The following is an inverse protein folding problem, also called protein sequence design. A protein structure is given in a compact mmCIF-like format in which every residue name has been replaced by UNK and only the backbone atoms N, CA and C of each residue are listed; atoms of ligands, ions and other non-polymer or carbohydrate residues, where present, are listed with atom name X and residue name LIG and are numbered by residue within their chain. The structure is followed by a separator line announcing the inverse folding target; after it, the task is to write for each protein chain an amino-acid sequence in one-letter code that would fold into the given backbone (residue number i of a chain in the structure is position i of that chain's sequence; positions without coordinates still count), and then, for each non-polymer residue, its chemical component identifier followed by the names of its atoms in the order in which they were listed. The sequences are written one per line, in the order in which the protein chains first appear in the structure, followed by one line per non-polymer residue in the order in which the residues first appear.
data_IF_475969409572
#
_entry.id   IF_475969409572
#
_cell.length_a   1.000
_cell.length_b   1.000
_cell.length_c   1.000
_cell.angle_alpha   90.00
_cell.angle_beta   90.00
_cell.angle_gamma   90.00
#
_symmetry.space_group_name_H-M   'P 1'
#
loop_
_entity.id
_entity.type
_entity.pdbx_description
1 polymer ?
#
# COMPACT_ATOMS: atom_id res chain seq x y z
N UNK A 1 -13.31 8.18 -22.52
CA UNK A 1 -12.26 7.58 -23.13
C UNK A 1 -11.09 8.69 -23.69
N UNK A 2 -9.67 7.96 -23.64
CA UNK A 2 -8.49 9.04 -23.97
C UNK A 2 -7.92 7.78 -24.79
N UNK A 3 -6.66 8.37 -25.42
CA UNK A 3 -5.85 7.41 -26.29
C UNK A 3 -4.52 7.54 -25.72
N UNK A 4 -4.47 6.00 -25.16
CA UNK A 4 -3.11 6.25 -24.42
C UNK A 4 -1.66 6.28 -25.28
N UNK A 5 -1.15 7.00 -24.58
CA UNK A 5 0.35 7.80 -24.55
C UNK A 5 0.78 7.71 -23.94
N UNK A 6 2.26 6.29 -24.26
CA UNK A 6 3.28 5.73 -22.98
C UNK A 6 3.86 7.03 -23.12
N UNK A 7 4.88 7.15 -21.55
CA UNK A 7 5.71 8.18 -20.72
C UNK A 7 6.75 8.06 -21.95
N UNK A 8 7.43 6.76 -22.33
CA UNK A 8 8.52 6.40 -23.06
C UNK A 8 7.77 5.54 -24.76
N UNK A 9 8.68 5.99 -25.50
CA UNK A 9 8.27 5.25 -26.64
C UNK A 9 7.95 3.60 -26.88
N UNK A 10 6.80 3.03 -26.72
CA UNK A 10 7.46 1.33 -26.90
C UNK A 10 7.49 0.78 -26.16
N UNK A 11 7.29 1.12 -24.76
CA UNK A 11 7.14 0.96 -23.45
C UNK A 11 5.48 1.37 -22.44
N UNK A 12 4.86 0.01 -21.76
CA UNK A 12 4.18 0.37 -21.02
C UNK A 12 4.75 -0.33 -19.85
N UNK A 13 4.22 0.77 -18.74
CA UNK A 13 4.42 0.26 -17.22
C UNK A 13 3.25 0.28 -16.38
N UNK A 14 2.62 -0.46 -16.18
CA UNK A 14 1.35 -1.45 -14.90
C UNK A 14 1.76 -1.05 -14.08
N UNK A 15 1.28 -0.52 -12.74
CA UNK A 15 1.35 -0.80 -11.34
C UNK A 15 -0.27 -1.31 -10.68
N UNK A 16 0.35 -2.06 -9.88
CA UNK A 16 -1.39 -2.75 -8.94
C UNK A 16 -0.87 -2.55 -7.98
N UNK A 17 -1.53 -2.48 -6.84
CA UNK A 17 -1.49 -2.36 -5.62
C UNK A 17 -1.91 -4.06 -5.27
N UNK A 18 -1.07 -4.81 -4.74
CA UNK A 18 -0.90 -5.66 -4.36
C UNK A 18 -1.77 -6.79 -2.84
N UNK A 19 -1.57 -7.84 -2.33
CA UNK A 19 -2.01 -8.21 -1.18
C UNK A 19 -1.63 -7.72 -0.01
N UNK A 20 -2.16 -7.59 0.59
CA UNK A 20 -1.67 -7.87 2.05
C UNK A 20 -1.48 -9.13 2.58
N UNK A 21 -0.81 -9.72 2.69
CA UNK A 21 -0.09 -11.42 3.39
C UNK A 21 -0.52 -11.95 4.51
N UNK A 22 -1.35 -11.47 5.24
CA UNK A 22 -1.83 -11.82 6.11
C UNK A 22 -2.74 -12.89 6.75
N UNK A 23 -3.68 -13.25 5.59
CA UNK A 23 -4.48 -14.52 4.74
C UNK A 23 -4.77 -14.47 3.10
N UNK A 24 -5.64 -15.55 3.40
CA UNK A 24 -5.89 -16.06 2.12
C UNK A 24 -6.60 -15.52 1.13
N UNK A 25 -5.93 -15.08 -0.43
CA UNK A 25 -6.90 -14.13 -1.09
C UNK A 25 -8.02 -15.17 -1.19
N UNK A 26 -9.30 -14.25 -1.87
CA UNK A 26 -10.36 -14.81 -2.35
C UNK A 26 -10.78 -14.42 -3.84
N UNK A 27 -11.60 -14.74 -4.59
CA UNK A 27 -12.35 -14.84 -5.63
C UNK A 27 -12.05 -13.19 -5.91
N UNK A 28 -12.67 -12.43 -4.91
CA UNK A 28 -12.80 -10.96 -5.56
C UNK A 28 -11.44 -10.19 -5.62
N UNK A 29 -10.89 -10.53 -4.99
CA UNK A 29 -9.32 -10.33 -5.12
C UNK A 29 -8.60 -10.43 -6.09
N UNK A 30 -8.34 -11.69 -6.78
CA UNK A 30 -7.87 -12.70 -7.85
C UNK A 30 -8.60 -11.71 -9.18
N UNK A 31 -9.87 -11.01 -8.78
CA UNK A 31 -10.14 -10.85 -9.76
C UNK A 31 -9.64 -9.34 -10.69
N UNK A 32 -9.26 -8.46 -9.34
CA UNK A 32 -8.40 -6.96 -10.00
C UNK A 32 -7.18 -7.79 -10.33
N UNK A 33 -6.54 -8.84 -9.92
CA UNK A 33 -5.06 -9.27 -10.73
C UNK A 33 -5.11 -10.08 -11.82
N UNK A 34 -6.11 -10.78 -12.59
CA UNK A 34 -6.62 -11.26 -13.84
C UNK A 34 -6.93 -9.83 -14.68
N UNK A 35 -7.38 -8.92 -13.72
CA UNK A 35 -7.82 -7.73 -14.66
C UNK A 35 -6.52 -7.05 -15.12
N UNK A 36 -5.60 -6.54 -14.54
CA UNK A 36 -4.21 -5.81 -14.46
C UNK A 36 -3.51 -7.44 -15.35
N UNK A 37 -3.33 -8.64 -15.65
CA UNK A 37 -2.56 -9.60 -16.43
C UNK A 37 -3.94 -9.32 -17.84
N UNK A 38 -4.51 -9.30 -18.11
CA UNK A 38 -5.38 -8.99 -19.30
C UNK A 38 -4.84 -7.59 -20.07
N UNK A 39 -4.97 -6.74 -19.24
CA UNK A 39 -4.65 -5.21 -19.60
C UNK A 39 -2.83 -5.49 -20.27
N UNK A 40 -2.02 -6.13 -19.37
CA UNK A 40 -0.91 -6.12 -19.29
C UNK A 40 -0.46 -7.14 -20.82
N UNK A 41 -1.20 -8.12 -21.19
CA UNK A 41 -1.27 -9.31 -22.30
C UNK A 41 -1.78 -7.99 -23.38
N UNK A 42 -3.10 -7.11 -23.31
CA UNK A 42 -3.55 -6.04 -24.45
C UNK A 42 -2.08 -5.40 -24.62
N UNK A 43 -1.27 -4.68 -23.86
CA UNK A 43 -0.36 -3.58 -23.99
C UNK A 43 0.81 -4.63 -24.96
N UNK A 44 0.97 -5.63 -24.31
CA UNK A 44 2.20 -6.68 -24.87
C UNK A 44 1.72 -7.14 -26.62
N UNK A 45 0.39 -7.05 -26.70
CA UNK A 45 0.03 -7.80 -27.61
C UNK A 45 0.20 -6.30 -29.11
N UNK A 46 -0.60 -5.03 -28.04
CA UNK A 46 0.24 -4.19 -29.44
C UNK A 46 1.46 -3.79 -29.27
N UNK A 47 2.53 -4.64 -28.91
CA UNK A 47 3.75 -4.26 -29.21
C UNK A 47 4.52 -3.58 -28.25
N UNK A 48 3.95 -2.82 -27.35
CA UNK A 48 4.50 -2.44 -25.68
C UNK A 48 5.53 -3.66 -25.28
N UNK A 49 6.80 -2.98 -25.21
CA UNK A 49 7.48 -3.23 -23.75
C UNK A 49 6.71 -3.50 -22.64
N UNK A 50 6.42 -4.49 -21.86
CA UNK A 50 5.62 -3.98 -20.71
C UNK A 50 6.50 -4.13 -19.09
N UNK A 51 6.04 -3.58 -18.38
CA UNK A 51 6.68 -3.32 -17.18
C UNK A 51 5.73 -3.65 -16.37
N UNK A 52 5.46 -5.09 -15.12
CA UNK A 52 3.87 -4.99 -14.71
C UNK A 52 5.06 -5.26 -13.17
N UNK A 53 4.28 -4.61 -12.24
CA UNK A 53 4.75 -4.42 -10.91
C UNK A 53 3.42 -4.90 -10.03
N UNK A 54 3.68 -5.93 -9.20
CA UNK A 54 2.40 -5.87 -8.33
C UNK A 54 2.76 -6.06 -6.92
N UNK A 55 2.69 -5.01 -5.65
CA UNK A 55 3.87 -4.98 -4.62
C UNK A 55 3.07 -6.16 -3.95
N UNK A 56 4.20 -6.63 -2.58
CA UNK A 56 3.78 -7.34 -1.52
C UNK A 56 3.24 -6.07 -0.23
N UNK A 57 2.43 -6.15 0.49
CA UNK A 57 2.34 -5.72 1.86
C UNK A 57 2.09 -6.54 2.52
N UNK A 58 3.64 -6.62 2.99
CA UNK A 58 4.34 -7.39 4.12
C UNK A 58 4.46 -6.77 5.66
N UNK A 59 4.43 -5.92 5.73
CA UNK A 59 4.15 -5.31 7.18
C UNK A 59 3.00 -4.72 7.23
N UNK A 60 2.68 -3.96 8.90
CA UNK A 60 1.67 -3.49 9.26
C UNK A 60 0.73 -2.87 9.20
N UNK A 61 -0.71 -3.84 8.21
CA UNK A 61 -1.95 -3.02 7.73
C UNK A 61 -2.78 -3.38 9.07
N UNK A 62 -3.56 -2.34 9.31
CA UNK A 62 -4.26 -2.13 10.86
C UNK A 62 -5.85 -2.92 10.55
N UNK A 63 -6.90 -3.05 11.30
CA UNK A 63 -7.55 -3.54 11.09
C UNK A 63 -8.86 -2.72 10.33
N UNK A 64 -8.71 -1.57 10.42
CA UNK A 64 -9.79 -0.42 9.99
C UNK A 64 -8.81 0.50 8.88
N UNK A 65 -9.27 0.54 7.78
CA UNK A 65 -8.73 1.73 6.90
C UNK A 65 -9.10 2.88 7.60
N UNK A 66 -8.96 3.31 8.69
CA UNK A 66 -9.11 4.97 8.83
C UNK A 66 -7.69 4.71 10.09
N UNK A 67 -6.52 4.58 9.65
CA UNK A 67 -5.27 4.44 10.10
C UNK A 67 -5.76 3.74 12.24
N UNK A 68 -6.84 3.31 12.45
CA UNK A 68 -7.00 2.95 13.29
C UNK A 68 -6.86 1.22 13.32
N UNK A 69 -7.22 0.60 14.91
CA UNK A 69 -7.15 -0.54 15.35
C UNK A 69 -5.96 -1.57 15.04
N UNK A 70 -6.10 -2.52 15.38
CA UNK A 70 -4.76 -4.15 15.88
C UNK A 70 -3.98 -3.95 14.72
N UNK A 71 -2.84 -3.95 14.07
CA UNK A 71 -2.28 -4.63 13.12
C UNK A 71 -2.80 -6.25 12.92
N UNK A 72 -2.81 -6.36 11.33
CA UNK A 72 -3.65 -7.67 10.90
C UNK A 72 -2.46 -8.67 11.18
N UNK A 73 -1.13 -8.29 11.00
CA UNK A 73 -0.03 -9.19 10.47
C UNK A 73 0.27 -10.01 11.82
N UNK A 74 0.37 -8.84 13.37
CA UNK A 74 0.66 -9.00 14.64
C UNK A 74 -0.41 -10.34 15.42
N UNK A 75 -2.06 -9.62 14.82
CA UNK A 75 -2.75 -10.49 15.30
C UNK A 75 -2.94 -11.98 14.47
N UNK A 76 -2.68 -12.07 13.60
CA UNK A 76 -3.00 -13.41 12.64
C UNK A 76 -1.18 -14.31 13.39
N UNK A 77 -0.02 -13.85 13.36
CA UNK A 77 0.51 -13.90 14.19
C UNK A 77 0.69 -14.74 15.51
N UNK A 78 0.28 -13.89 16.30
CA UNK A 78 -0.40 -14.28 17.89
C UNK A 78 -1.41 -15.34 17.67
N UNK A 79 -2.28 -15.58 16.55
CA UNK A 79 -3.03 -16.32 16.56
C UNK A 79 -2.41 -18.13 15.98
N UNK A 80 -1.88 -17.86 15.33
CA UNK A 80 -1.03 -19.14 14.28
C UNK A 80 0.32 -19.61 15.71
N UNK A 81 0.24 -18.54 16.96
CA UNK A 81 2.08 -19.09 17.20
C UNK A 81 3.01 -19.05 16.23
N UNK A 82 2.96 -18.11 15.35
CA UNK A 82 4.12 -17.60 14.26
C UNK A 82 4.67 -16.22 14.28
N UNK A 83 5.92 -16.13 13.91
CA UNK A 83 5.91 -14.89 13.56
C UNK A 83 5.42 -13.84 12.53
N UNK A 84 5.39 -12.80 12.74
CA UNK A 84 4.50 -12.04 11.59
C UNK A 84 5.43 -12.25 9.84
N UNK A 85 6.42 -12.53 10.08
CA UNK A 85 7.46 -13.00 9.12
C UNK A 85 6.74 -14.11 8.58
N UNK A 86 6.90 -14.90 9.02
CA UNK A 86 6.58 -16.35 8.57
C UNK A 86 4.84 -16.57 8.54
N UNK A 87 4.55 -14.94 8.82
CA UNK A 87 2.93 -15.25 8.41
C UNK A 87 3.07 -14.59 6.70
N UNK A 88 3.68 -13.48 6.92
CA UNK A 88 3.80 -12.99 5.62
C UNK A 88 4.53 -14.07 4.42
N UNK A 89 5.63 -14.27 4.76
CA UNK A 89 5.84 -15.38 3.72
C UNK A 89 5.36 -16.80 2.86
N UNK A 90 4.65 -17.22 4.26
CA UNK A 90 3.60 -18.42 4.09
C UNK A 90 2.20 -17.81 2.66
N UNK A 91 1.50 -16.58 3.46
CA UNK A 91 0.53 -16.19 2.59
C UNK A 91 0.71 -15.56 1.61
N UNK A 92 2.17 -15.08 1.06
CA UNK A 92 2.81 -14.30 -0.09
C UNK A 92 3.39 -15.90 -0.90
N UNK A 93 3.65 -16.57 -0.63
CA UNK A 93 3.62 -17.82 -1.50
C UNK A 93 2.28 -18.72 -1.73
N UNK A 94 1.28 -18.72 -0.95
CA UNK A 94 -0.22 -19.26 -1.59
C UNK A 94 -0.61 -18.40 -2.60
N UNK A 95 0.00 -17.35 -2.65
CA UNK A 95 -0.70 -15.97 -3.34
C UNK A 95 0.03 -16.01 -4.93
N UNK A 96 1.10 -16.35 -4.37
CA UNK A 96 1.57 -16.18 -5.67
C UNK A 96 1.89 -17.91 -6.64
N UNK A 97 1.00 -19.04 -5.87
CA UNK A 97 0.62 -20.21 -6.43
C UNK A 97 -1.10 -19.91 -7.13
N UNK A 98 -1.91 -19.14 -6.37
CA UNK A 98 -2.85 -18.93 -7.32
C UNK A 98 -2.77 -18.06 -8.20
N UNK A 99 -2.02 -17.00 -8.16
CA UNK A 99 -1.65 -16.39 -9.58
C UNK A 99 -1.40 -17.55 -10.78
N UNK A 100 -0.43 -18.45 -10.61
CA UNK A 100 -0.20 -19.07 -10.94
C UNK A 100 -1.55 -20.33 -11.90
N UNK A 101 -1.92 -20.87 -10.78
CA UNK A 101 -3.25 -21.49 -11.25
C UNK A 101 -4.30 -20.53 -12.17
N UNK A 102 -4.29 -19.70 -11.79
CA UNK A 102 -5.10 -18.94 -12.79
C UNK A 102 -4.37 -18.17 -14.30
N UNK A 103 -3.39 -19.04 -14.40
CA UNK A 103 -2.86 -18.36 -15.64
C UNK A 103 -1.92 -17.22 -15.55
N UNK A 104 -1.97 -16.23 -14.66
CA UNK A 104 -1.41 -14.93 -14.37
C UNK A 104 0.08 -14.59 -14.84
N UNK A 105 0.47 -14.23 -15.87
CA UNK A 105 1.96 -14.04 -15.81
C UNK A 105 2.92 -13.27 -14.80
N UNK A 106 3.64 -13.85 -14.48
CA UNK A 106 4.60 -13.14 -12.99
C UNK A 106 5.48 -11.92 -13.45
N UNK A 107 4.37 -10.97 -12.39
CA UNK A 107 4.96 -9.59 -12.53
C UNK A 107 6.19 -9.63 -11.31
N UNK A 108 6.68 -8.40 -11.25
CA UNK A 108 7.74 -8.28 -10.22
C UNK A 108 6.86 -8.19 -8.81
N UNK A 109 7.38 -8.37 -7.54
CA UNK A 109 6.27 -8.54 -6.49
C UNK A 109 7.58 -7.93 -5.50
N UNK A 110 8.07 -6.82 -5.22
CA UNK A 110 8.82 -5.60 -4.71
C UNK A 110 7.65 -5.86 -2.74
N UNK A 111 8.53 -6.14 -1.58
CA UNK A 111 7.46 -6.38 -0.68
C UNK A 111 8.36 -5.18 0.33
N UNK A 112 6.98 -4.60 0.26
CA UNK A 112 7.06 -3.12 1.56
C UNK A 112 8.37 -2.94 2.55
N UNK A 113 8.69 -4.23 3.19
CA UNK A 113 10.03 -4.04 4.20
C UNK A 113 11.10 -4.09 3.49
N UNK A 114 11.47 -4.46 2.07
CA UNK A 114 12.58 -4.34 1.27
C UNK A 114 12.54 -2.59 1.18
N UNK A 115 11.44 -2.19 0.88
CA UNK A 115 11.64 -0.69 0.65
C UNK A 115 11.60 0.32 1.92
N UNK A 116 11.36 0.07 2.66
CA UNK A 116 11.46 0.69 4.24
C UNK A 116 12.41 2.14 4.06
N UNK A 117 13.77 1.79 4.04
CA UNK A 117 14.78 2.64 3.96
C UNK A 117 14.57 4.16 2.62
N UNK A 118 13.65 3.24 1.51
CA UNK A 118 13.56 4.65 0.65
C UNK A 118 12.27 5.01 0.64
N UNK A 119 11.32 4.59 1.54
CA UNK A 119 10.30 5.39 2.23
C UNK A 119 10.04 6.02 3.03
N UNK A 120 11.19 6.08 4.18
CA UNK A 120 12.03 7.07 4.96
C UNK A 120 12.47 8.14 4.14
N UNK A 121 13.32 8.17 3.59
CA UNK A 121 14.07 8.82 1.89
C UNK A 121 13.35 9.90 1.66
N UNK A 122 12.27 9.26 0.77
CA UNK A 122 10.82 9.86 0.13
C UNK A 122 9.91 10.51 1.27
N UNK A 123 10.14 9.94 2.37
CA UNK A 123 8.87 10.91 3.49
C UNK A 123 9.20 12.01 3.66
N UNK A 124 10.70 11.58 3.96
CA UNK A 124 11.95 13.29 4.13
C UNK A 124 11.49 14.03 3.10
N UNK A 125 11.66 13.81 1.95
CA UNK A 125 11.29 14.80 0.47
C UNK A 125 10.10 15.73 0.73
N UNK A 126 9.14 15.06 0.84
CA UNK A 126 7.65 15.54 1.26
C UNK A 126 6.89 16.27 2.29
N UNK A 127 7.85 15.46 3.40
CA UNK A 127 7.25 16.09 5.04
C UNK A 127 7.03 17.42 5.28
N UNK A 128 7.93 18.28 4.99
CA UNK A 128 7.98 19.87 5.29
C UNK A 128 6.77 20.44 4.59
N UNK A 129 7.01 20.22 3.50
CA UNK A 129 5.56 20.89 2.45
C UNK A 129 4.11 20.28 2.79
N UNK A 130 4.43 18.61 3.10
CA UNK A 130 3.01 18.12 2.57
C UNK A 130 2.70 17.33 3.65
N UNK A 131 3.22 17.70 4.80
CA UNK A 131 2.92 16.68 5.95
C UNK A 131 2.60 17.30 7.33
N UNK A 132 2.06 16.79 8.52
CA UNK A 132 2.12 17.46 9.73
C UNK A 132 2.28 16.61 10.81
N UNK A 133 2.93 16.29 12.07
CA UNK A 133 2.67 15.49 13.10
C UNK A 133 1.92 15.64 13.96
N UNK A 134 1.42 13.96 14.14
CA UNK A 134 0.43 13.82 15.31
C UNK A 134 1.37 12.87 16.50
N UNK A 135 0.63 12.65 17.57
CA UNK A 135 1.19 11.37 18.25
C UNK A 135 1.51 10.36 17.61
N UNK A 136 0.37 10.10 17.15
CA UNK A 136 0.29 8.88 16.69
C UNK A 136 1.24 8.84 14.93
N UNK A 137 1.94 9.89 14.65
CA UNK A 137 2.65 9.52 13.20
C UNK A 137 3.01 10.92 12.68
N UNK A 138 3.13 10.84 11.51
CA UNK A 138 3.32 11.78 10.59
C UNK A 138 2.41 11.76 9.58
N UNK A 139 0.66 12.51 8.93
CA UNK A 139 0.23 12.62 7.97
C UNK A 139 0.54 13.18 7.05
N UNK A 140 -0.19 13.09 5.66
CA UNK A 140 0.05 13.84 4.79
C UNK A 140 -1.19 14.74 4.56
N UNK A 141 -1.35 16.09 4.31
CA UNK A 141 -2.08 16.77 4.51
C UNK A 141 -2.61 17.38 3.21
N UNK A 142 -4.20 16.73 2.80
CA UNK A 142 -4.33 16.02 0.91
C UNK A 142 -4.68 18.04 0.87
N UNK A 143 -5.12 18.74 1.58
CA UNK A 143 -5.04 20.17 1.34
C UNK A 143 -4.06 21.14 0.45
N UNK A 144 -2.99 20.35 0.46
CA UNK A 144 -1.55 20.66 0.16
C UNK A 144 -1.53 20.62 -1.43
N UNK A 145 -2.31 19.91 -1.65
CA UNK A 145 -2.59 19.17 -3.18
C UNK A 145 -3.94 19.78 -3.41
N UNK A 146 -3.70 20.99 -4.95
CA UNK A 146 -5.05 21.26 -5.17
C UNK A 146 -5.83 20.80 -6.02
N UNK A 147 -5.45 19.70 -6.60
CA UNK A 147 -6.50 18.76 -7.24
C UNK A 147 -6.48 17.62 -6.82
N UNK A 148 -6.26 17.34 -5.72
CA UNK A 148 -6.39 15.80 -4.66
C UNK A 148 -7.77 14.96 -5.41
N UNK A 149 -8.14 13.59 -5.61
CA UNK A 149 -8.59 12.92 -5.86
C UNK A 149 -9.11 13.42 -6.97
N UNK A 150 -8.62 14.30 -7.89
CA UNK A 150 -8.92 14.33 -9.39
C UNK A 150 -9.27 13.11 -10.32
N UNK A 151 -8.24 12.11 -10.22
CA UNK A 151 -7.57 10.80 -11.02
C UNK A 151 -9.12 9.98 -10.30
N UNK A 152 -9.37 9.72 -9.45
CA UNK A 152 -10.49 8.79 -8.39
C UNK A 152 -11.71 9.61 -9.26
N UNK A 153 -12.08 10.31 -9.10
CA UNK A 153 -12.77 11.23 -9.62
C UNK A 153 -13.52 11.54 -8.36
N UNK A 154 -12.96 11.69 -7.08
CA UNK A 154 -13.31 11.70 -5.47
C UNK A 154 -13.85 12.89 -5.49
N UNK A 155 -15.41 13.02 -5.01
CA UNK A 155 -15.86 14.49 -4.46
C UNK A 155 -15.55 14.43 -2.85
N UNK A 156 -14.38 15.41 -2.76
CA UNK A 156 -13.46 15.56 -1.28
C UNK A 156 -14.44 16.01 -0.33
N UNK A 157 -15.81 16.72 -0.54
CA UNK A 157 -16.79 17.27 0.29
C UNK A 157 -17.98 16.84 1.26
N UNK A 158 -18.07 15.95 0.94
CA UNK A 158 -19.52 14.66 1.08
C UNK A 158 -19.45 13.40 1.15
N UNK A 159 -18.39 12.99 1.17
CA UNK A 159 -18.12 11.40 0.83
C UNK A 159 -18.34 11.36 2.75
N UNK A 160 -19.51 10.14 3.25
CA UNK A 160 -19.49 9.42 4.33
C UNK A 160 -18.07 8.45 4.05
N UNK A 161 -17.10 9.02 4.44
CA UNK A 161 -16.04 7.90 3.93
C UNK A 161 -16.08 6.80 5.34
N UNK A 162 -16.01 5.79 4.89
CA UNK A 162 -15.70 4.57 6.49
C UNK A 162 -14.52 4.98 6.91
N UNK A 163 -14.32 5.94 7.04
CA UNK A 163 -13.06 6.53 8.06
C UNK A 163 -13.45 6.48 9.16
N UNK A 164 -13.09 5.97 10.23
CA UNK A 164 -13.24 6.37 11.57
C UNK A 164 -11.87 7.62 11.88
N UNK A 165 -12.56 8.78 13.01
CA UNK A 165 -11.59 9.92 13.05
C UNK A 165 -10.64 9.46 14.09
N UNK A 166 -9.76 9.59 13.37
CA UNK A 166 -8.39 10.34 14.31
C UNK A 166 -8.25 11.22 14.63
N UNK A 167 -8.66 11.20 15.97
CA UNK A 167 -8.40 13.00 17.19
C UNK A 167 -6.87 13.55 16.22
N UNK A 168 -7.19 15.03 15.83
CA UNK A 168 -6.34 15.99 15.26
C UNK A 168 -5.84 16.19 14.11
N UNK A 169 -6.40 14.82 13.04
CA UNK A 169 -6.60 15.04 11.70
C UNK A 169 -6.86 16.43 11.32
N UNK A 170 -6.49 17.08 10.48
CA UNK A 170 -6.85 18.28 9.82
C UNK A 170 -8.16 18.32 8.97
N UNK A 171 -7.80 17.22 8.14
CA UNK A 171 -8.78 16.98 7.19
C UNK A 171 -8.95 15.29 6.89
N UNK A 172 -10.39 15.07 6.63
CA UNK A 172 -11.32 13.69 6.78
C UNK A 172 -10.33 12.60 5.62
N UNK A 173 -9.84 13.21 5.15
CA UNK A 173 -8.83 12.59 3.94
C UNK A 173 -7.78 12.48 3.94
N UNK A 174 -7.17 13.02 5.20
CA UNK A 174 -5.42 13.32 5.76
C UNK A 174 -4.81 11.63 5.72
N UNK A 175 -4.18 11.21 5.77
CA UNK A 175 -3.55 10.01 5.81
C UNK A 175 -2.29 10.00 6.64
N UNK A 176 -1.88 8.40 7.10
CA UNK A 176 -0.61 8.34 7.85
C UNK A 176 0.10 7.85 6.74
N UNK A 177 1.51 8.50 6.42
CA UNK A 177 2.82 7.69 6.05
C UNK A 177 3.88 7.41 6.76
N UNK A 178 3.37 7.34 8.01
CA UNK A 178 4.35 6.57 9.06
C UNK A 178 3.56 6.80 10.10
N UNK A 179 3.45 6.30 10.78
CA UNK A 179 3.22 4.98 12.41
C UNK A 179 3.54 5.16 13.49
N UNK A 180 3.52 5.55 14.34
CA UNK A 180 4.38 5.70 15.60
C UNK A 180 3.72 4.18 16.13
N UNK A 181 4.54 3.40 16.74
CA UNK A 181 4.08 2.21 17.75
C UNK A 181 3.89 3.05 19.18
N UNK A 182 2.74 3.28 19.64
CA UNK A 182 2.54 3.26 20.84
C UNK A 182 3.68 3.02 22.23
N UNK A 183 3.90 4.36 23.05
CA UNK A 183 4.65 4.10 24.01
C UNK A 183 4.24 3.03 25.03
N UNK A 184 5.02 2.21 25.13
CA UNK A 184 4.87 1.10 25.93
C UNK A 184 4.97 -0.21 25.45
N UNK A 185 4.93 -0.12 23.91
CA UNK A 185 4.31 -1.61 23.12
C UNK A 185 5.61 -2.03 22.21
N UNK A 186 5.79 -2.71 21.47
CA UNK A 186 6.61 -3.24 20.98
C UNK A 186 5.89 -4.11 19.49
N UNK A 187 6.31 -3.78 18.62
CA UNK A 187 5.83 -4.68 17.23
C UNK A 187 6.74 -5.51 16.67
N UNK A 188 6.67 -6.62 16.08
CA UNK A 188 7.98 -7.47 15.40
C UNK A 188 8.07 -6.67 14.11
N UNK A 189 7.40 -6.04 13.68
CA UNK A 189 7.76 -5.29 12.27
C UNK A 189 7.71 -3.59 12.40
N UNK A 190 8.94 -3.02 12.90
CA UNK A 190 8.88 -1.25 13.50
C UNK A 190 10.42 -1.02 12.82
N UNK A 191 10.32 0.24 12.73
CA UNK A 191 12.18 0.54 12.30
C UNK A 191 12.21 2.08 13.06
N UNK A 192 13.36 2.47 13.08
CA UNK A 192 13.43 4.18 13.48
C UNK A 192 12.91 4.71 12.51
N UNK A 193 12.74 6.16 12.69
CA UNK A 193 12.55 7.27 11.63
C UNK A 193 13.02 8.45 12.28
N UNK A 194 13.01 9.68 11.94
CA UNK A 194 13.15 11.04 12.54
C UNK A 194 11.69 11.29 12.82
N UNK A 195 10.24 10.46 12.46
CA UNK A 195 9.29 10.56 13.16
C UNK A 195 8.78 9.67 14.55
N UNK A 196 9.89 9.13 15.05
CA UNK A 196 9.69 8.01 15.81
C UNK A 196 9.70 6.28 15.18
N UNK A 197 10.28 5.57 16.52
CA UNK A 197 9.84 4.21 15.93
C UNK A 197 8.55 3.33 15.51
N UNK A 198 8.31 2.88 14.90
CA UNK A 198 7.05 2.36 13.86
C UNK A 198 7.32 1.91 12.66
N UNK A 199 6.46 1.76 11.99
CA UNK A 199 6.16 1.50 10.39
C UNK A 199 5.33 2.48 9.34
N UNK A 200 5.81 2.22 7.99
CA UNK A 200 5.14 3.04 7.44
C UNK A 200 3.73 2.84 7.07
N UNK A 201 2.98 4.07 6.57
CA UNK A 201 1.55 3.93 5.90
C UNK A 201 1.32 3.09 4.68
N UNK A 202 0.54 2.25 4.19
CA UNK A 202 0.34 1.80 3.26
C UNK A 202 0.09 2.34 1.92
N UNK A 203 -0.49 3.51 2.11
CA UNK A 203 0.12 4.57 0.81
C UNK A 203 1.35 4.65 0.57
N UNK A 204 1.74 4.94 1.40
CA UNK A 204 3.48 5.07 0.92
C UNK A 204 4.23 4.09 0.43
N UNK A 205 3.72 2.58 0.37
CA UNK A 205 4.25 1.67 -0.20
C UNK A 205 4.13 1.66 -1.89
N UNK A 206 3.04 2.37 -1.96
CA UNK A 206 2.82 2.45 -3.57
C UNK A 206 2.94 3.38 -4.06
N UNK A 207 3.99 4.64 -3.44
CA UNK A 207 4.38 5.95 -3.88
C UNK A 207 5.86 6.09 -4.34
N UNK A 208 6.67 4.87 -3.87
CA UNK A 208 8.07 4.81 -3.50
C UNK A 208 8.24 3.60 -4.76
#
# INVERSE_FOLDING_TARGET
LETFQPVHPGEARVYSCGPTVYNYQHIGNMRAYVFADTLGRVLSYKGYKLTHVINITDVGHLTSDADAGEDKMEKMAASQGKSAWDIAAFYQADFEADLARLNIRKPAHPKATEYVDAMIAWGKEIAEKHCYELDSGLYFDVSTVPEYGRLARAVTDDGEGRIEEVDGKRNKADFAIWRKTPEGETRQMEWDSPWGRGAPGWHLECSV
#
